data_IF_229597070180
#
_entry.id   IF_229597070180
#
_cell.length_a   1.000
_cell.length_b   1.000
_cell.length_c   1.000
_cell.angle_alpha   90.00
_cell.angle_beta   90.00
_cell.angle_gamma   90.00
#
_symmetry.space_group_name_H-M   'P 1'
#
loop_
_entity.id
_entity.type
_entity.pdbx_description
1 polymer ?
#
# COMPACT_ATOMS: atom_id res chain seq x y z
N UNK A 1 17.28 41.68 -11.86
CA UNK A 1 16.87 40.82 -10.94
C UNK A 1 16.26 40.20 -11.42
N UNK A 2 17.02 38.87 -11.20
CA UNK A 2 16.83 37.49 -11.84
C UNK A 2 15.38 36.38 -11.93
N UNK A 3 14.98 36.10 -13.25
CA UNK A 3 13.60 35.40 -13.30
C UNK A 3 13.73 34.31 -12.50
N UNK A 4 15.32 33.78 -12.48
CA UNK A 4 15.28 32.37 -12.02
C UNK A 4 15.11 32.62 -10.15
N UNK A 5 15.25 33.46 -9.32
CA UNK A 5 14.83 33.45 -8.30
C UNK A 5 13.49 33.67 -8.13
N UNK A 6 12.56 34.07 -8.75
CA UNK A 6 11.45 34.29 -8.86
C UNK A 6 10.75 32.87 -8.96
N UNK A 7 10.99 32.26 -10.23
CA UNK A 7 10.91 31.11 -10.28
C UNK A 7 10.95 29.67 -8.97
N UNK A 8 12.38 29.83 -8.40
CA UNK A 8 12.72 29.13 -7.31
C UNK A 8 11.05 29.50 -5.71
N UNK A 9 11.14 30.96 -5.59
CA UNK A 9 10.64 31.23 -4.42
C UNK A 9 8.86 30.71 -4.98
N UNK A 10 8.30 30.79 -5.98
CA UNK A 10 7.22 30.00 -6.59
C UNK A 10 7.11 28.48 -6.11
N UNK A 11 8.50 27.62 -6.67
CA UNK A 11 8.37 26.10 -6.08
C UNK A 11 8.38 26.24 -5.05
N UNK A 12 8.93 26.57 -4.74
CA UNK A 12 9.04 26.54 -2.71
C UNK A 12 7.70 27.10 -2.13
N UNK A 13 7.20 27.56 -2.58
CA UNK A 13 5.60 28.08 -2.24
C UNK A 13 4.77 26.86 -2.55
N UNK A 14 4.68 26.59 -3.64
CA UNK A 14 3.81 24.83 -3.82
C UNK A 14 4.37 23.92 -3.03
N UNK A 15 5.78 23.69 -2.94
CA UNK A 15 6.49 22.65 -1.87
C UNK A 15 5.49 22.89 -0.91
N UNK A 16 5.73 24.07 -0.18
CA UNK A 16 4.86 24.25 1.41
C UNK A 16 3.51 24.24 1.56
N UNK A 17 2.71 24.35 0.39
CA UNK A 17 1.57 24.26 0.74
C UNK A 17 1.08 23.04 0.67
N UNK A 18 1.59 21.68 -0.47
CA UNK A 18 1.33 20.66 -0.41
C UNK A 18 2.10 20.21 0.91
N UNK A 19 3.12 20.55 1.79
CA UNK A 19 3.42 19.93 3.20
C UNK A 19 2.49 20.21 3.82
N UNK A 20 1.94 21.43 3.84
CA UNK A 20 0.31 21.86 5.27
C UNK A 20 -0.97 21.25 4.77
N UNK A 21 -0.59 21.27 3.26
CA UNK A 21 -2.18 20.50 3.26
C UNK A 21 -2.08 18.80 3.40
N UNK A 22 -0.67 18.37 3.53
CA UNK A 22 -0.24 16.98 4.11
C UNK A 22 -0.43 16.67 5.79
N UNK A 23 0.03 17.99 5.88
CA UNK A 23 -0.16 17.75 7.58
C UNK A 23 -1.78 18.24 8.36
N UNK A 24 -2.28 19.04 7.55
CA UNK A 24 -3.68 19.43 7.96
C UNK A 24 -4.67 18.13 8.10
N UNK A 25 -4.54 17.21 6.71
CA UNK A 25 -5.12 15.88 7.08
C UNK A 25 -4.41 14.65 7.94
N UNK A 26 -3.99 15.19 9.35
CA UNK A 26 -3.71 14.21 10.22
C UNK A 26 -4.67 14.13 11.14
N UNK A 27 -5.58 13.57 11.28
CA UNK A 27 -6.56 13.62 12.55
C UNK A 27 -6.04 12.50 13.82
N UNK A 28 -5.91 13.65 14.98
CA UNK A 28 -5.22 13.22 15.91
C UNK A 28 -6.32 12.06 16.52
N UNK A 29 -7.41 11.76 15.87
CA UNK A 29 -8.56 11.03 16.85
C UNK A 29 -8.15 9.23 15.97
N UNK A 30 -7.23 8.47 16.52
CA UNK A 30 -7.71 6.92 15.56
C UNK A 30 -8.68 6.51 16.16
N UNK A 31 -9.72 6.28 15.23
CA UNK A 31 -10.88 5.07 15.80
C UNK A 31 -9.99 3.75 15.71
N UNK A 32 -9.78 2.81 16.85
CA UNK A 32 -10.21 1.99 16.50
C UNK A 32 -10.72 0.58 17.40
N UNK A 33 -10.77 -0.56 16.34
CA UNK A 33 -11.96 -1.30 16.25
C UNK A 33 -11.40 -2.30 17.58
N UNK A 34 -12.31 -3.32 18.14
CA UNK A 34 -11.62 -4.26 19.45
C UNK A 34 -11.94 -5.98 17.93
N UNK A 35 -11.07 -6.84 18.20
CA UNK A 35 -11.03 -8.23 17.84
C UNK A 35 -12.35 -8.98 18.88
N UNK A 36 -13.35 -9.81 18.49
CA UNK A 36 -14.26 -10.03 19.24
C UNK A 36 -14.15 -11.47 18.93
N UNK A 37 -14.00 -11.96 17.88
CA UNK A 37 -13.95 -13.31 17.52
C UNK A 37 -12.85 -13.86 16.36
N UNK A 38 -12.24 -15.02 16.39
CA UNK A 38 -10.88 -15.59 15.43
C UNK A 38 -12.26 -17.00 14.99
N UNK A 39 -12.55 -16.88 13.90
CA UNK A 39 -12.71 -18.40 13.40
C UNK A 39 -12.50 -18.70 11.78
N UNK A 40 -11.43 -19.80 12.25
CA UNK A 40 -10.79 -20.44 11.11
C UNK A 40 -9.23 -19.20 10.69
N UNK A 41 -9.75 -18.76 9.32
CA UNK A 41 -8.69 -17.83 8.84
C UNK A 41 -9.48 -16.21 8.61
N UNK A 42 -10.85 -15.68 9.15
CA UNK A 42 -11.16 -14.99 9.52
C UNK A 42 -11.49 -14.29 10.47
N UNK A 43 -10.93 -13.11 10.93
CA UNK A 43 -11.35 -12.16 12.37
C UNK A 43 -12.49 -11.30 12.28
N UNK A 44 -13.43 -11.37 13.21
CA UNK A 44 -14.52 -10.28 13.73
C UNK A 44 -14.00 -8.98 14.47
N UNK A 45 -13.92 -7.84 14.01
CA UNK A 45 -13.95 -6.97 14.66
C UNK A 45 -15.11 -5.91 15.00
N UNK A 46 -15.42 -5.03 15.84
CA UNK A 46 -16.40 -4.62 15.70
C UNK A 46 -15.88 -2.92 16.25
N UNK A 47 -16.75 -2.02 16.13
CA UNK A 47 -16.01 -0.37 16.02
C UNK A 47 -15.20 0.02 14.80
N UNK A 48 -14.83 -0.45 13.63
CA UNK A 48 -14.37 -0.22 12.23
C UNK A 48 -15.64 0.16 11.39
N UNK A 49 -14.71 1.71 11.17
CA UNK A 49 -15.64 2.17 10.18
C UNK A 49 -14.50 2.03 8.71
N UNK A 50 -14.31 1.65 8.25
CA UNK A 50 -13.43 1.33 7.08
C UNK A 50 -13.36 0.79 6.09
N UNK A 51 -13.32 1.26 4.73
CA UNK A 51 -14.42 0.67 3.98
C UNK A 51 -13.44 -1.06 3.19
N UNK A 52 -14.25 -2.27 2.61
CA UNK A 52 -13.38 -3.09 2.04
C UNK A 52 -12.02 -2.79 1.11
N UNK A 53 -11.02 -4.03 1.84
CA UNK A 53 -9.52 -3.46 0.90
C UNK A 53 -8.90 -2.59 2.12
N UNK A 54 -9.43 -1.94 3.43
CA UNK A 54 -8.44 -1.60 3.97
C UNK A 54 -7.49 -2.69 4.93
N UNK A 55 -6.77 -1.82 5.61
CA UNK A 55 -5.11 -2.63 5.43
C UNK A 55 -5.46 -1.98 7.55
N UNK A 56 -5.31 -2.85 8.31
CA UNK A 56 -5.43 -2.75 9.78
C UNK A 56 -4.36 -3.43 10.27
N UNK A 57 -3.89 -3.29 11.75
CA UNK A 57 -2.97 -3.97 12.51
C UNK A 57 -3.49 -4.19 13.61
N UNK A 58 -3.64 -5.45 14.04
CA UNK A 58 -4.01 -6.04 15.32
C UNK A 58 -3.39 -6.33 16.25
N UNK A 59 -3.49 -6.27 17.18
CA UNK A 59 -2.45 -6.47 18.66
C UNK A 59 -2.27 -5.00 19.53
N UNK A 60 -2.38 -5.85 21.08
CA UNK A 60 -2.56 -4.89 21.95
C UNK A 60 -0.90 -5.48 22.45
N UNK A 61 0.01 -4.27 22.34
CA UNK A 61 0.98 -4.61 23.34
C UNK A 61 1.72 -5.97 22.59
N UNK A 62 1.72 -6.54 21.53
CA UNK A 62 2.15 -7.66 20.87
C UNK A 62 4.12 -7.06 20.57
N UNK A 63 4.65 -7.76 20.20
CA UNK A 63 6.56 -7.62 19.91
C UNK A 63 5.55 -6.78 18.65
N UNK A 64 5.31 -8.16 17.68
CA UNK A 64 4.80 -7.51 16.35
C UNK A 64 2.83 -7.84 16.04
N UNK A 65 2.61 -6.44 15.74
CA UNK A 65 1.69 -6.60 15.15
C UNK A 65 1.10 -7.31 14.11
N UNK A 66 -0.34 -7.96 14.15
CA UNK A 66 -0.45 -8.72 12.72
C UNK A 66 -1.59 -7.85 12.12
N UNK A 67 -0.58 -7.64 10.46
CA UNK A 67 -1.66 -7.02 9.38
C UNK A 67 -2.74 -7.76 9.29
N UNK A 68 -3.60 -7.04 8.73
CA UNK A 68 -4.87 -8.13 8.16
C UNK A 68 -5.61 -6.74 7.50
N UNK A 69 -6.34 -7.30 6.07
CA UNK A 69 -7.40 -6.94 5.49
C UNK A 69 -8.50 -6.88 5.63
N UNK A 70 -9.14 -6.16 5.98
CA UNK A 70 -11.18 -5.98 5.71
C UNK A 70 -11.43 -6.90 4.42
N UNK A 71 -12.00 -7.61 4.53
CA UNK A 71 -12.58 -8.32 3.60
C UNK A 71 -14.23 -8.65 3.32
N UNK A 72 -15.08 -7.70 4.27
CA UNK A 72 -16.45 -7.72 4.16
C UNK A 72 -16.75 -6.83 5.89
N UNK A 73 -17.91 -6.84 5.72
CA UNK A 73 -19.18 -6.31 6.64
C UNK A 73 -20.50 -7.24 6.64
N UNK A 74 -20.77 -7.32 8.00
CA UNK A 74 -22.11 -7.84 8.60
C UNK A 74 -22.42 -7.04 10.23
N UNK A 75 -23.36 -6.03 9.36
CA UNK A 75 -23.84 -4.82 10.32
C UNK A 75 -22.88 -4.18 10.95
N UNK A 76 -22.48 -4.09 12.00
CA UNK A 76 -21.64 -3.24 12.75
C UNK A 76 -20.33 -4.17 12.96
N UNK A 77 -19.95 -5.37 12.32
CA UNK A 77 -18.87 -6.24 12.29
C UNK A 77 -18.13 -5.87 11.12
N UNK A 78 -17.40 -6.21 11.09
CA UNK A 78 -15.66 -6.05 9.83
C UNK A 78 -15.79 -7.39 10.08
N UNK A 79 -15.03 -8.49 8.54
CA UNK A 79 -14.31 -9.31 8.53
C UNK A 79 -12.92 -8.97 7.65
N UNK A 80 -11.97 -9.43 8.94
CA UNK A 80 -10.44 -9.48 8.32
C UNK A 80 -10.11 -10.73 7.97
N UNK A 81 -9.19 -10.51 6.79
CA UNK A 81 -8.29 -11.33 6.68
C UNK A 81 -7.01 -11.60 7.65
N UNK A 82 -6.00 -12.04 7.64
CA UNK A 82 -4.93 -11.61 8.29
C UNK A 82 -3.89 -12.43 7.33
N UNK A 83 -2.74 -11.28 7.37
CA UNK A 83 -1.77 -11.51 6.58
C UNK A 83 -0.12 -12.39 7.18
N UNK A 84 -0.20 -12.53 8.41
CA UNK A 84 0.86 -13.45 8.74
C UNK A 84 -0.40 -14.10 10.16
N UNK A 85 0.89 -14.90 10.62
CA UNK A 85 0.69 -15.50 11.76
C UNK A 85 -0.48 -14.85 13.04
N UNK A 86 -1.44 -15.50 13.30
CA UNK A 86 -2.42 -15.12 14.20
C UNK A 86 -1.97 -15.49 15.77
N UNK A 87 -0.84 -16.44 15.84
CA UNK A 87 -0.44 -16.99 17.48
C UNK A 87 -0.63 -15.36 18.28
N UNK A 88 -1.03 -15.58 19.12
CA UNK A 88 -1.06 -14.81 20.70
C UNK A 88 -1.84 -13.81 20.07
N UNK A 89 -2.56 -13.81 19.59
CA UNK A 89 -4.24 -12.91 19.35
C UNK A 89 -5.45 -13.26 20.49
N UNK A 90 -5.64 -11.99 21.06
CA UNK A 90 -6.48 -12.67 22.01
C UNK A 90 -7.88 -11.86 21.63
N UNK A 91 -8.95 -12.46 22.09
CA UNK A 91 -10.05 -11.66 22.07
C UNK A 91 -10.17 -9.93 22.89
N UNK A 92 -10.63 -8.68 22.36
CA UNK A 92 -10.08 -7.53 22.74
C UNK A 92 -9.17 -7.03 22.72
N UNK A 93 -8.41 -7.32 21.55
CA UNK A 93 -7.42 -6.67 20.96
C UNK A 93 -7.43 -5.53 19.66
N UNK A 94 -6.42 -4.75 20.10
CA UNK A 94 -7.41 -3.51 19.20
C UNK A 94 -6.98 -3.56 17.75
N UNK A 95 -7.81 -3.24 16.96
CA UNK A 95 -7.73 -3.12 15.58
C UNK A 95 -7.22 -1.97 15.10
N UNK A 96 -5.99 -1.29 14.72
CA UNK A 96 -6.05 0.04 14.55
C UNK A 96 -5.79 0.05 12.41
N UNK A 97 -6.79 0.82 12.47
CA UNK A 97 -6.84 1.19 10.48
C UNK A 97 -5.27 1.73 9.77
N UNK A 98 -5.05 1.75 9.10
CA UNK A 98 -3.80 1.80 8.75
C UNK A 98 -4.12 3.38 7.72
N UNK A 99 -3.52 4.57 8.31
CA UNK A 99 -3.68 5.48 7.43
C UNK A 99 -3.72 5.17 6.00
N UNK A 100 -4.38 6.08 5.31
CA UNK A 100 -4.17 6.04 4.04
C UNK A 100 -2.92 6.14 3.27
N UNK A 101 -2.33 5.89 2.77
CA UNK A 101 -1.10 6.36 1.64
C UNK A 101 -1.03 7.29 1.49
N UNK A 102 -0.05 8.41 2.05
CA UNK A 102 -0.04 9.52 1.30
C UNK A 102 1.20 9.71 0.74
N UNK A 103 1.98 10.05 -0.51
CA UNK A 103 3.00 10.41 -1.03
C UNK A 103 3.85 11.78 -0.40
N UNK A 104 4.77 11.33 0.49
CA UNK A 104 5.63 12.83 0.88
C UNK A 104 5.63 13.67 -0.29
N UNK A 105 5.50 14.78 -0.60
CA UNK A 105 5.43 15.72 -1.93
C UNK A 105 7.06 16.21 -2.10
N UNK A 106 7.57 16.26 -3.43
CA UNK A 106 8.88 16.62 -3.94
C UNK A 106 8.54 17.58 -5.07
N UNK A 107 9.78 18.22 -4.16
CA UNK A 107 9.76 19.49 -4.84
C UNK A 107 10.09 19.42 -6.74
N UNK A 108 9.58 20.35 -7.11
CA UNK A 108 9.57 19.94 -8.74
C UNK A 108 8.73 18.85 -9.80
N UNK A 109 7.90 18.01 -8.66
CA UNK A 109 6.91 16.73 -9.35
C UNK A 109 5.22 17.21 -8.56
N UNK A 110 4.54 17.39 -9.83
CA UNK A 110 3.02 17.31 -9.10
C UNK A 110 2.31 16.25 -8.67
N UNK A 111 2.21 16.88 -7.48
CA UNK A 111 2.02 16.01 -6.33
C UNK A 111 0.33 15.50 -6.98
N UNK A 112 0.31 14.62 -7.24
CA UNK A 112 -0.87 14.16 -7.59
C UNK A 112 -2.06 13.88 -6.26
N UNK A 113 -3.16 14.21 -6.02
CA UNK A 113 -3.78 13.65 -4.76
C UNK A 113 -4.03 12.20 -4.66
N UNK A 114 -4.27 11.43 -3.60
CA UNK A 114 -4.37 9.99 -4.09
C UNK A 114 -5.79 9.58 -4.25
N UNK A 115 -5.68 8.80 -5.34
CA UNK A 115 -7.08 8.28 -6.18
C UNK A 115 -8.02 7.88 -5.01
N UNK A 116 -9.18 8.22 -4.96
CA UNK A 116 -9.82 7.34 -4.21
C UNK A 116 -9.92 6.08 -4.11
N UNK A 117 -9.58 5.25 -5.38
CA UNK A 117 -9.23 3.96 -5.34
C UNK A 117 -7.73 3.20 -4.34
N UNK A 118 -7.14 4.44 -4.29
CA UNK A 118 -5.72 4.23 -3.69
C UNK A 118 -6.07 4.01 -2.04
N UNK A 119 -7.21 4.63 -1.84
CA UNK A 119 -7.61 4.66 -0.06
C UNK A 119 -7.85 3.17 0.40
N UNK A 120 -6.37 2.91 1.24
CA UNK A 120 -5.91 1.34 1.96
C UNK A 120 -6.25 0.09 1.26
N UNK A 121 -5.93 0.40 0.13
CA UNK A 121 -5.29 -0.88 -0.53
C UNK A 121 -3.73 -1.12 -0.63
N UNK A 122 -3.86 -1.94 -0.64
CA UNK A 122 -2.10 -3.20 -0.64
C UNK A 122 -1.27 -2.28 -1.53
N UNK A 123 -0.05 -1.54 -0.78
CA UNK A 123 1.06 -0.79 -1.72
C UNK A 123 2.52 -1.69 -2.14
N UNK A 124 2.88 -1.94 -3.19
CA UNK A 124 4.17 -2.54 -2.95
C UNK A 124 5.29 -1.80 -3.83
N UNK A 125 6.07 -1.84 -2.85
CA UNK A 125 7.65 -1.05 -4.02
C UNK A 125 7.89 -1.20 -5.24
N UNK A 126 7.49 -0.55 -6.01
CA UNK A 126 8.28 -1.12 -7.93
C UNK A 126 9.12 0.43 -7.78
N UNK A 127 10.23 -0.15 -8.95
CA UNK A 127 10.95 0.56 -9.39
C UNK A 127 12.89 -0.12 -9.44
N UNK A 128 13.69 0.96 -9.78
CA UNK A 128 15.09 0.27 -10.42
C UNK A 128 15.50 0.04 -8.60
N UNK A 129 15.31 0.49 -7.64
CA UNK A 129 15.70 0.11 -6.15
C UNK A 129 15.71 -1.35 -5.63
N UNK A 130 14.47 -2.62 -6.70
CA UNK A 130 14.19 -4.00 -6.48
C UNK A 130 15.29 -4.71 -7.11
N UNK A 131 16.18 -4.23 -8.30
CA UNK A 131 17.07 -4.93 -7.88
C UNK A 131 17.82 -5.32 -7.67
N UNK A 132 18.03 -6.59 -7.73
CA UNK A 132 18.69 -7.73 -6.94
C UNK A 132 18.53 -7.67 -5.67
N UNK A 133 17.06 -7.03 -5.36
CA UNK A 133 16.79 -7.83 -3.77
C UNK A 133 15.69 -8.81 -3.53
N UNK A 134 15.21 -8.83 -2.50
CA UNK A 134 14.35 -10.16 -2.31
C UNK A 134 13.38 -9.51 -1.58
N UNK A 135 11.87 -9.65 -1.23
CA UNK A 135 11.17 -9.34 -0.55
C UNK A 135 10.32 -9.83 -0.49
N UNK A 136 9.36 -10.05 0.76
CA UNK A 136 8.14 -10.69 0.84
C UNK A 136 6.71 -10.19 0.22
N UNK A 137 5.70 -10.67 -0.09
CA UNK A 137 4.54 -10.43 -0.38
C UNK A 137 3.81 -8.73 -0.07
N UNK A 138 4.30 -8.20 1.10
CA UNK A 138 4.17 -7.16 1.07
C UNK A 138 4.97 -5.80 0.59
N UNK A 139 6.55 -6.53 0.34
CA UNK A 139 7.17 -5.96 -0.46
C UNK A 139 8.39 -5.10 1.15
N UNK A 140 8.63 -6.23 1.88
CA UNK A 140 9.10 -5.86 2.94
C UNK A 140 10.65 -6.64 2.75
N UNK A 141 11.79 -6.09 2.81
CA UNK A 141 12.88 -7.19 2.49
C UNK A 141 13.21 -8.01 3.35
N UNK A 142 13.36 -9.52 2.65
CA UNK A 142 14.10 -10.72 3.22
C UNK A 142 15.29 -10.51 3.15
N UNK A 143 15.99 -10.15 2.63
CA UNK A 143 17.93 -10.14 1.93
C UNK A 143 18.80 -9.65 3.61
N UNK A 144 18.31 -9.02 4.11
CA UNK A 144 18.85 -8.49 5.36
C UNK A 144 19.53 -7.45 4.44
N UNK A 145 19.37 -6.55 3.26
CA UNK A 145 20.59 -5.49 3.31
C UNK A 145 19.71 -4.48 3.48
N UNK A 146 19.00 -4.06 4.86
CA UNK A 146 18.86 -3.03 4.50
C UNK A 146 16.97 -2.54 4.22
N UNK A 147 16.63 -0.97 4.33
CA UNK A 147 15.76 -0.96 3.41
C UNK A 147 15.85 -0.20 2.08
N UNK A 148 14.50 -0.86 1.20
CA UNK A 148 14.69 -0.50 -0.21
C UNK A 148 14.59 0.96 -0.43
N UNK A 149 15.74 1.48 -1.00
CA UNK A 149 15.40 2.94 -1.81
C UNK A 149 15.24 3.44 -2.89
N UNK A 150 14.85 4.62 -3.24
CA UNK A 150 14.83 4.40 -4.99
C UNK A 150 13.79 3.73 -5.26
N UNK A 151 12.38 3.79 -5.18
CA UNK A 151 11.12 2.94 -5.42
C UNK A 151 10.04 4.12 -5.08
N UNK A 152 8.98 3.60 -5.91
CA UNK A 152 7.69 4.07 -5.65
C UNK A 152 6.93 3.64 -5.27
N UNK A 153 5.88 3.48 -4.62
CA UNK A 153 5.28 3.03 -3.91
C UNK A 153 3.70 3.01 -4.96
N UNK A 154 3.22 1.90 -5.19
CA UNK A 154 1.94 1.82 -6.17
C UNK A 154 1.23 0.90 -5.53
N UNK A 155 -0.06 1.09 -5.75
CA UNK A 155 -1.02 0.13 -5.31
C UNK A 155 -1.30 -1.35 -6.08
N UNK A 156 -1.59 -1.90 -5.30
CA UNK A 156 -1.60 -3.15 -6.02
C UNK A 156 -2.54 -3.31 -6.83
N UNK A 157 -4.02 -3.08 -6.40
CA UNK A 157 -5.28 -3.10 -7.53
C UNK A 157 -4.93 -1.87 -8.59
N UNK A 158 -5.00 -2.58 -9.79
CA UNK A 158 -4.82 -0.92 -10.48
C UNK A 158 -5.90 -1.53 -11.82
N UNK A 159 -7.02 -1.02 -12.14
CA UNK A 159 -7.74 -1.22 -13.44
C UNK A 159 -7.54 -1.75 -14.57
N UNK A 160 -7.27 -2.78 -15.58
CA UNK A 160 -6.75 -2.98 -16.50
C UNK A 160 -6.18 -1.89 -17.13
N UNK A 161 -5.34 -1.82 -18.00
CA UNK A 161 -4.90 -0.96 -19.15
C UNK A 161 -6.22 -0.95 -20.18
N UNK A 162 -6.92 0.31 -20.49
CA UNK A 162 -7.91 -0.11 -21.60
C UNK A 162 -7.30 -0.67 -23.21
N UNK A 163 -8.41 -2.19 -23.22
CA UNK A 163 -7.77 -2.06 -24.57
C UNK A 163 -7.28 -2.33 -25.55
N UNK A 164 -8.16 -0.32 -25.81
CA UNK A 164 -7.67 0.06 -27.26
C UNK A 164 -6.42 1.06 -27.15
N UNK A 165 -5.70 1.25 -25.74
CA UNK A 165 -4.90 1.66 -25.72
C UNK A 165 -3.60 0.75 -24.95
N UNK A 166 -3.67 -0.64 -25.81
CA UNK A 166 -2.72 -1.35 -25.61
C UNK A 166 -1.76 -1.69 -26.92
N UNK A 167 -0.58 -1.86 -26.91
CA UNK A 167 0.13 -2.08 -27.81
C UNK A 167 0.52 -3.55 -28.05
N UNK A 168 0.73 -3.83 -29.15
CA UNK A 168 0.27 -5.66 -29.76
C UNK A 168 1.88 -5.72 -29.49
N UNK A 169 1.33 -7.13 -28.59
CA UNK A 169 2.72 -7.70 -28.14
C UNK A 169 3.40 -8.63 -29.25
N UNK A 170 4.67 -8.61 -29.88
CA UNK A 170 5.26 -8.66 -30.58
C UNK A 170 6.80 -9.55 -30.47
N UNK A 171 7.08 -9.04 -28.93
CA UNK A 171 8.26 -9.84 -28.96
C UNK A 171 7.79 -11.02 -28.05
N UNK A 172 8.63 -12.49 -27.57
CA UNK A 172 8.54 -13.12 -26.81
C UNK A 172 9.46 -12.45 -25.60
N UNK A 173 9.07 -13.20 -24.12
CA UNK A 173 9.65 -12.56 -23.00
C UNK A 173 10.17 -13.95 -22.29
N UNK A 174 11.51 -13.90 -22.37
CA UNK A 174 12.46 -14.87 -21.80
C UNK A 174 11.94 -14.91 -19.91
N UNK A 175 11.40 -15.46 -19.68
CA UNK A 175 11.42 -15.39 -17.97
C UNK A 175 12.47 -16.02 -17.32
N UNK A 176 13.32 -16.34 -17.93
CA UNK A 176 13.86 -17.44 -17.12
C UNK A 176 13.75 -18.83 -16.26
N UNK A 177 12.66 -19.26 -16.97
CA UNK A 177 11.97 -19.98 -16.04
C UNK A 177 11.56 -20.95 -17.32
N UNK A 178 12.34 -22.46 -17.39
CA UNK A 178 12.07 -23.43 -18.73
C UNK A 178 10.55 -23.91 -18.94
N UNK A 179 10.10 -24.06 -17.60
CA UNK A 179 8.31 -24.56 -17.59
C UNK A 179 7.64 -23.30 -18.12
N UNK A 180 7.89 -22.19 -18.07
CA UNK A 180 6.91 -21.19 -18.39
C UNK A 180 7.52 -21.19 -20.41
N UNK A 181 8.85 -21.21 -20.37
CA UNK A 181 9.33 -20.26 -21.63
C UNK A 181 9.01 -21.86 -22.57
N UNK A 182 9.21 -23.14 -22.44
CA UNK A 182 8.47 -24.14 -23.03
C UNK A 182 7.08 -24.45 -23.39
N UNK A 183 6.24 -23.73 -22.20
CA UNK A 183 5.02 -24.20 -22.16
C UNK A 183 3.89 -23.11 -22.56
N UNK A 184 4.11 -21.92 -21.97
CA UNK A 184 3.53 -20.90 -22.53
C UNK A 184 4.30 -19.46 -23.54
N UNK A 185 3.60 -19.07 -24.04
CA UNK A 185 3.80 -17.77 -24.78
C UNK A 185 3.86 -16.91 -24.06
N UNK A 186 4.76 -15.85 -22.83
CA UNK A 186 4.79 -14.72 -22.18
C UNK A 186 5.64 -14.04 -23.58
N UNK A 187 4.68 -12.45 -23.64
CA UNK A 187 5.54 -11.49 -24.55
C UNK A 187 5.34 -10.17 -23.79
N UNK A 188 6.59 -9.40 -24.35
CA UNK A 188 6.69 -8.05 -23.70
C UNK A 188 5.81 -7.43 -23.94
N UNK A 189 5.61 -6.58 -23.57
CA UNK A 189 3.85 -5.08 -23.39
C UNK A 189 4.21 -4.37 -22.67
#
# INVERSE_FOLDING_TARGET
>A
MNDSTLEGASRWGHFMEDLRENAAVHTPLEVRGTLTRLAGLVLEAVGLKVPVGSQCLIGNGLKEPVLAEVVGFSGDRAYLMPAGDTHGLSSGASVTPLAPYRPVPRMGQANKPPSPDDRGALRLPLGRGLLGRVVDSHGHPLDHLGPIINVDMAPMDRAPINAMDRDPVREPLDTGVRAINALLTVGRG
#
